data_IF_690450269866
#
_entry.id   IF_690450269866
#
_cell.length_a   1.000
_cell.length_b   1.000
_cell.length_c   1.000
_cell.angle_alpha   90.00
_cell.angle_beta   90.00
_cell.angle_gamma   90.00
#
_symmetry.space_group_name_H-M   'P 1'
#
loop_
_entity.id
_entity.type
_entity.pdbx_description
1 polymer ?
#
# COMPACT_ATOMS: atom_id res chain seq x y z
N UNK A 1 4.55 -46.32 28.95
CA UNK A 1 3.66 -45.25 29.38
C UNK A 1 4.73 -44.55 29.04
N UNK A 2 4.73 -43.78 28.05
CA UNK A 2 5.73 -42.85 27.86
C UNK A 2 5.17 -41.21 27.70
N UNK A 3 5.18 -40.45 28.48
CA UNK A 3 4.33 -38.97 28.57
C UNK A 3 4.97 -38.20 27.52
N UNK A 4 4.02 -38.02 26.88
CA UNK A 4 4.51 -36.72 25.38
C UNK A 4 3.84 -35.25 26.00
N UNK A 5 5.21 -34.58 26.17
CA UNK A 5 5.51 -33.32 26.76
C UNK A 5 4.80 -32.72 25.93
N UNK A 6 3.20 -31.64 25.87
CA UNK A 6 3.02 -30.50 24.74
C UNK A 6 3.42 -29.33 25.79
N UNK A 7 4.19 -28.75 24.84
CA UNK A 7 4.35 -27.31 25.01
C UNK A 7 3.82 -26.24 24.32
N UNK A 8 2.71 -25.67 24.81
CA UNK A 8 1.73 -24.36 24.74
C UNK A 8 2.73 -23.16 24.44
N UNK A 9 2.38 -23.04 22.99
CA UNK A 9 2.80 -21.43 22.86
C UNK A 9 1.82 -20.67 22.40
N UNK A 10 1.50 -19.96 23.51
CA UNK A 10 0.60 -18.86 24.02
C UNK A 10 1.63 -17.05 23.13
N UNK A 11 0.43 -17.32 21.79
CA UNK A 11 0.75 -16.11 21.68
C UNK A 11 0.02 -14.88 22.05
N UNK A 12 1.10 -13.84 22.56
CA UNK A 12 0.52 -12.29 23.05
C UNK A 12 -0.12 -11.75 22.47
N UNK A 13 -1.19 -11.11 23.13
CA UNK A 13 -2.20 -10.52 22.13
C UNK A 13 -1.30 -8.73 22.55
N UNK A 14 -1.30 -8.35 21.51
CA UNK A 14 -0.75 -6.72 21.67
C UNK A 14 -1.94 -5.71 20.98
N UNK A 15 -2.66 -5.52 22.24
CA UNK A 15 -3.24 -4.31 22.31
C UNK A 15 -2.68 -2.99 21.79
N UNK A 16 -2.90 -2.22 21.05
CA UNK A 16 -2.90 -0.97 20.90
C UNK A 16 -3.93 0.25 20.91
N UNK A 17 -3.60 0.51 22.12
CA UNK A 17 -4.66 1.70 22.73
C UNK A 17 -4.47 2.72 21.92
N UNK A 18 -5.63 3.21 21.63
CA UNK A 18 -6.50 4.61 20.91
C UNK A 18 -6.36 5.79 21.64
N UNK A 19 -5.02 6.33 21.13
CA UNK A 19 -5.05 7.66 21.77
C UNK A 19 -5.93 8.86 21.07
N UNK A 20 -6.92 9.20 22.02
CA UNK A 20 -7.94 10.31 21.04
C UNK A 20 -7.15 12.09 21.46
N UNK A 21 -7.48 12.28 20.74
CA UNK A 21 -6.89 13.72 20.33
C UNK A 21 -8.54 14.52 20.53
N UNK A 22 -8.74 15.04 21.68
CA UNK A 22 -9.78 16.43 21.88
C UNK A 22 -9.16 17.58 21.16
N UNK A 23 -9.94 18.27 20.18
CA UNK A 23 -9.49 19.59 19.78
C UNK A 23 -10.28 20.21 20.82
N UNK A 24 -10.23 21.25 21.70
CA UNK A 24 -10.88 22.17 22.41
C UNK A 24 -10.65 23.49 22.40
N UNK A 25 -10.95 24.54 21.67
CA UNK A 25 -11.31 26.04 22.26
C UNK A 25 -11.94 26.82 21.19
N UNK A 26 -13.18 26.86 21.15
CA UNK A 26 -13.40 28.24 21.59
C UNK A 26 -13.72 29.37 20.48
N UNK A 27 -14.71 30.26 20.40
CA UNK A 27 -15.41 31.26 18.87
C UNK A 27 -15.21 32.42 20.21
N UNK A 28 -15.28 33.64 19.30
CA UNK A 28 -15.89 34.34 19.79
C UNK A 28 -15.02 35.61 18.34
N UNK A 29 -16.05 35.99 17.00
CA UNK A 29 -17.05 37.01 16.84
C UNK A 29 -16.06 38.05 16.73
N UNK A 30 -16.68 38.67 15.63
CA UNK A 30 -16.89 40.45 14.86
C UNK A 30 -15.93 41.95 14.73
N UNK A 31 -15.63 42.25 13.85
CA UNK A 31 -14.95 42.87 13.35
C UNK A 31 -15.12 44.55 13.96
N UNK A 32 -14.74 45.91 13.07
CA UNK A 32 -14.74 46.47 11.89
C UNK A 32 -13.17 47.10 11.25
N UNK A 33 -13.29 47.22 9.83
CA UNK A 33 -12.85 48.15 9.24
C UNK A 33 -12.58 49.59 9.45
N UNK A 34 -11.15 50.10 9.63
CA UNK A 34 -11.43 51.38 9.08
C UNK A 34 -9.98 52.37 8.85
N UNK A 35 -10.62 53.19 7.82
CA UNK A 35 -9.88 54.17 6.96
C UNK A 35 -8.37 54.02 7.05
N UNK A 36 -8.00 54.08 5.85
CA UNK A 36 -6.61 55.00 5.43
C UNK A 36 -6.27 56.73 5.78
N UNK A 37 -5.50 57.16 6.30
CA UNK A 37 -5.43 58.63 6.14
C UNK A 37 -4.02 58.36 6.65
N UNK A 38 -3.73 59.68 5.46
CA UNK A 38 -2.30 59.90 5.13
C UNK A 38 -1.58 60.76 6.32
N UNK A 39 -0.43 60.89 6.84
CA UNK A 39 0.50 62.15 7.57
C UNK A 39 1.59 61.60 7.67
N UNK A 40 2.54 62.23 6.70
CA UNK A 40 4.19 62.19 6.51
C UNK A 40 4.92 62.53 7.60
N UNK A 41 5.49 61.85 7.51
CA UNK A 41 6.83 62.64 8.45
C UNK A 41 8.20 61.71 8.27
N UNK A 42 9.21 62.58 7.67
CA UNK A 42 10.74 62.55 7.34
C UNK A 42 11.39 61.77 8.10
N UNK A 43 11.69 60.33 7.55
CA UNK A 43 12.55 59.63 8.14
C UNK A 43 14.01 59.70 7.67
N UNK A 44 14.77 60.64 8.41
CA UNK A 44 16.56 60.49 8.71
C UNK A 44 16.97 59.29 8.65
N UNK A 45 17.72 58.36 7.59
CA UNK A 45 18.63 57.58 8.27
C UNK A 45 19.61 57.44 8.83
N UNK A 46 19.33 57.14 10.09
CA UNK A 46 20.52 56.94 10.65
C UNK A 46 21.80 55.65 10.62
N UNK A 47 23.00 55.71 10.36
CA UNK A 47 24.13 54.91 9.80
C UNK A 47 23.47 53.57 10.94
N UNK A 48 22.61 52.70 10.54
CA UNK A 48 22.63 51.06 11.13
C UNK A 48 23.66 50.25 10.65
N UNK A 49 24.64 50.35 11.38
CA UNK A 49 25.71 48.97 11.63
C UNK A 49 24.82 47.77 10.85
N UNK A 50 25.29 47.58 9.53
CA UNK A 50 24.95 46.14 9.04
C UNK A 50 26.04 45.30 9.38
N UNK A 51 25.48 44.47 10.62
CA UNK A 51 26.20 43.32 10.84
C UNK A 51 24.96 42.39 11.40
N UNK A 52 24.23 41.74 10.35
CA UNK A 52 23.28 40.19 10.50
C UNK A 52 22.42 40.30 9.38
N UNK A 53 23.27 39.62 8.09
CA UNK A 53 22.56 39.44 6.85
C UNK A 53 22.75 37.74 6.81
N UNK A 54 23.98 37.41 7.09
CA UNK A 54 24.70 36.02 6.30
C UNK A 54 24.09 34.96 7.35
N UNK A 55 23.64 35.15 8.47
CA UNK A 55 24.02 33.80 9.46
C UNK A 55 22.07 33.57 9.27
N UNK A 56 21.13 33.96 9.25
CA UNK A 56 19.74 33.80 8.93
C UNK A 56 19.48 33.11 7.54
N UNK A 57 20.53 33.57 6.32
CA UNK A 57 19.64 33.38 5.29
C UNK A 57 20.38 31.68 4.98
N UNK A 58 21.38 31.33 5.91
CA UNK A 58 21.97 30.10 6.09
C UNK A 58 21.19 28.87 6.82
N UNK A 59 20.29 29.49 7.77
CA UNK A 59 18.88 28.82 8.22
C UNK A 59 18.23 28.91 7.34
N UNK A 60 17.68 29.47 6.82
CA UNK A 60 16.91 28.98 5.89
C UNK A 60 17.07 28.17 4.65
N UNK A 61 18.51 28.08 4.29
CA UNK A 61 19.27 27.61 3.12
C UNK A 61 19.49 26.11 4.00
N UNK A 62 19.24 25.81 5.14
CA UNK A 62 19.79 24.59 5.99
C UNK A 62 17.79 23.85 5.77
N UNK A 63 17.38 24.71 6.20
CA UNK A 63 15.86 24.31 6.20
C UNK A 63 14.95 23.07 5.18
N UNK A 64 15.68 23.77 3.85
CA UNK A 64 15.72 22.93 2.33
C UNK A 64 16.38 21.69 1.93
N UNK A 65 17.23 21.67 3.07
CA UNK A 65 17.98 20.21 2.83
C UNK A 65 17.86 18.89 3.07
N UNK A 66 16.23 18.94 3.78
CA UNK A 66 15.73 18.05 4.59
C UNK A 66 14.51 17.01 4.16
N UNK A 67 13.89 17.75 2.90
CA UNK A 67 12.54 17.37 2.16
C UNK A 67 12.82 15.97 1.82
N UNK A 68 12.63 14.62 2.55
CA UNK A 68 12.77 13.44 2.37
C UNK A 68 11.25 13.18 1.89
N UNK A 69 11.93 13.11 0.39
CA UNK A 69 10.70 13.24 -0.84
C UNK A 69 10.24 11.39 -0.58
N UNK A 70 9.31 10.90 -0.01
CA UNK A 70 9.15 9.77 0.41
C UNK A 70 8.63 9.02 -1.36
N UNK A 71 9.52 8.78 -2.03
CA UNK A 71 8.83 7.99 -3.12
C UNK A 71 8.22 6.34 -2.97
N UNK A 72 6.79 6.63 -3.11
CA UNK A 72 6.13 5.43 -3.29
C UNK A 72 6.51 4.22 -4.01
N UNK A 73 6.65 3.47 -3.62
CA UNK A 73 6.97 2.16 -4.58
C UNK A 73 5.74 2.19 -5.18
N UNK A 74 5.34 1.21 -6.30
CA UNK A 74 4.21 1.10 -7.25
C UNK A 74 4.49 0.21 -7.85
N UNK A 75 3.26 -0.85 -8.01
CA UNK A 75 3.78 -2.42 -8.77
C UNK A 75 2.31 -2.94 -8.65
N UNK A 76 1.71 -3.42 -9.94
CA UNK A 76 0.83 -4.48 -9.92
C UNK A 76 0.72 -5.25 -11.28
N UNK A 77 0.47 -6.10 -11.18
CA UNK A 77 0.36 -7.42 -12.36
C UNK A 77 -0.89 -6.72 -13.23
N UNK A 78 -0.41 -6.74 -14.34
CA UNK A 78 -1.20 -6.16 -15.60
C UNK A 78 -1.33 -7.07 -16.25
N UNK A 79 -1.11 -9.07 -15.91
CA UNK A 79 -1.42 -9.97 -16.66
C UNK A 79 -1.29 -11.18 -16.53
N UNK A 80 -2.33 -11.68 -16.12
CA UNK A 80 -3.56 -11.81 -16.24
C UNK A 80 -4.16 -10.84 -15.60
N UNK A 81 -5.65 -10.36 -15.82
CA UNK A 81 -6.06 -9.21 -15.55
C UNK A 81 -6.22 -9.52 -13.81
N UNK A 82 -6.24 -8.62 -13.22
CA UNK A 82 -5.71 -9.24 -11.28
C UNK A 82 -7.53 -8.59 -11.15
N UNK A 83 -7.94 -8.89 -10.07
CA UNK A 83 -9.09 -8.37 -9.14
C UNK A 83 -8.92 -6.72 -9.74
N UNK A 84 -10.10 -5.74 -9.98
CA UNK A 84 -10.81 -4.47 -9.86
C UNK A 84 -11.36 -4.40 -8.94
N UNK A 85 -11.31 -3.00 -8.16
CA UNK A 85 -12.01 -2.49 -7.44
C UNK A 85 -13.54 -1.79 -7.80
N UNK A 86 -14.78 -2.59 -7.19
CA UNK A 86 -15.67 -1.91 -7.98
C UNK A 86 -16.71 -1.80 -6.58
N UNK A 87 -17.62 -1.85 -6.75
CA UNK A 87 -19.13 -0.92 -5.98
C UNK A 87 -18.98 -2.46 -4.42
N UNK A 88 -18.99 -3.75 -4.27
CA UNK A 88 -18.32 -4.45 -3.25
C UNK A 88 -17.27 -4.13 -2.64
N UNK A 89 -16.07 -3.57 -3.29
CA UNK A 89 -15.02 -3.30 -2.40
C UNK A 89 -15.23 -1.66 -1.88
N UNK A 90 -16.40 -0.90 -2.58
CA UNK A 90 -16.23 0.06 -1.55
C UNK A 90 -17.14 -0.15 -0.36
N UNK A 91 -17.76 -0.82 -0.46
CA UNK A 91 -19.09 -1.40 0.33
C UNK A 91 -18.44 -1.67 1.20
N UNK A 92 -17.04 -2.95 0.82
CA UNK A 92 -16.37 -3.10 2.57
C UNK A 92 -15.66 -2.84 3.37
N UNK A 93 -14.77 -1.92 1.95
CA UNK A 93 -13.72 -0.50 2.46
C UNK A 93 -13.84 0.20 2.84
N UNK A 94 -14.98 0.94 2.89
CA UNK A 94 -15.33 2.00 3.17
C UNK A 94 -14.74 3.08 1.66
N UNK A 95 -15.11 4.40 1.78
CA UNK A 95 -14.87 5.64 0.84
C UNK A 95 -13.55 5.56 0.54
N UNK A 96 -12.62 6.05 2.13
CA UNK A 96 -11.30 6.66 2.46
C UNK A 96 -10.60 5.65 1.64
N UNK A 97 -10.43 4.42 2.13
CA UNK A 97 -9.57 3.28 2.11
C UNK A 97 -9.55 3.42 0.45
N UNK A 98 -11.07 3.21 -0.50
CA UNK A 98 -10.97 2.70 -2.19
C UNK A 98 -10.81 3.68 -2.66
N UNK A 99 -10.93 5.19 -2.68
CA UNK A 99 -10.86 6.00 -3.32
C UNK A 99 -8.74 6.32 -3.40
N UNK A 100 -8.01 5.63 -2.36
CA UNK A 100 -6.51 5.53 -2.62
C UNK A 100 -6.54 4.73 -3.57
N UNK A 101 -6.88 3.59 -3.01
CA UNK A 101 -6.60 2.43 -4.19
C UNK A 101 -7.53 2.41 -5.39
N UNK A 102 -8.04 2.76 -5.48
CA UNK A 102 -8.83 2.68 -6.68
C UNK A 102 -8.31 4.26 -7.66
N UNK A 103 -7.97 5.15 -7.45
CA UNK A 103 -7.43 6.83 -8.22
C UNK A 103 -6.02 5.97 -8.48
N UNK A 104 -5.18 5.37 -7.70
CA UNK A 104 -3.92 4.49 -8.20
C UNK A 104 -3.57 3.04 -7.93
N UNK A 105 -4.14 2.55 -8.91
CA UNK A 105 -3.84 0.90 -8.92
C UNK A 105 -2.12 0.17 -8.52
N UNK A 106 -1.43 1.29 -8.91
CA UNK A 106 0.11 0.95 -7.92
C UNK A 106 0.27 1.49 -6.80
N UNK A 107 -0.72 2.08 -6.16
CA UNK A 107 -0.24 2.30 -5.08
C UNK A 107 -0.35 1.71 -3.69
N UNK A 108 0.80 1.44 -2.71
CA UNK A 108 0.97 0.88 -1.59
C UNK A 108 -0.70 0.63 -0.88
N UNK A 109 -0.69 -0.25 -0.03
CA UNK A 109 -1.43 -0.68 0.71
C UNK A 109 -1.74 0.24 1.85
N UNK A 110 -0.50 0.26 2.36
CA UNK A 110 -0.22 1.43 3.80
C UNK A 110 -1.12 2.99 3.59
N UNK A 111 -1.57 3.38 2.39
CA UNK A 111 -1.81 4.59 1.87
C UNK A 111 -3.57 4.77 2.28
N UNK A 112 -3.71 3.20 1.73
CA UNK A 112 -5.22 3.13 1.96
C UNK A 112 -5.39 2.91 3.03
N UNK A 113 -5.04 2.62 3.80
CA UNK A 113 -4.44 1.93 5.13
C UNK A 113 -4.90 3.22 6.25
N UNK A 114 -3.85 3.96 6.23
CA UNK A 114 -4.44 5.60 6.65
C UNK A 114 -5.26 6.06 5.90
N UNK A 115 -6.38 5.55 5.78
CA UNK A 115 -7.60 6.57 4.81
C UNK A 115 -8.75 5.55 5.31
N UNK A 116 -8.70 4.71 5.84
CA UNK A 116 -9.70 4.09 6.48
C UNK A 116 -10.70 5.07 7.45
N UNK A 117 -12.24 4.74 6.93
CA UNK A 117 -13.08 5.94 7.66
C UNK A 117 -14.20 4.91 8.42
N UNK A 118 -15.32 5.42 9.11
CA UNK A 118 -16.40 5.20 9.48
C UNK A 118 -17.10 4.13 9.27
N UNK A 119 -16.70 3.40 7.90
CA UNK A 119 -17.41 2.72 6.98
C UNK A 119 -16.62 1.32 6.74
N UNK A 120 -15.24 1.40 7.26
CA UNK A 120 -14.47 0.40 6.93
C UNK A 120 -15.37 -0.68 7.59
N UNK A 121 -15.27 -2.18 7.25
CA UNK A 121 -15.47 -3.22 7.73
C UNK A 121 -14.22 -4.61 7.51
N UNK A 122 -13.87 -4.13 8.65
CA UNK A 122 -12.51 -4.92 8.70
C UNK A 122 -12.40 -6.50 8.79
N UNK A 123 -13.49 -7.38 8.70
CA UNK A 123 -14.65 -8.62 8.57
C UNK A 123 -14.74 -8.97 7.04
N UNK A 124 -14.76 -7.85 6.33
CA UNK A 124 -14.76 -7.83 4.65
C UNK A 124 -14.05 -6.87 3.85
N UNK A 125 -13.13 -6.32 4.53
CA UNK A 125 -12.32 -5.63 3.77
C UNK A 125 -11.00 -5.88 4.30
N UNK A 126 -10.34 -7.11 3.42
CA UNK A 126 -8.54 -7.66 4.10
C UNK A 126 -7.97 -6.27 3.06
N UNK A 127 -7.73 -5.43 3.71
CA UNK A 127 -6.58 -4.37 2.81
C UNK A 127 -5.12 -5.42 2.67
N UNK A 128 -5.11 -5.72 3.19
CA UNK A 128 -3.86 -6.53 3.22
C UNK A 128 -3.52 -7.93 2.56
N UNK A 129 -4.68 -8.35 2.08
CA UNK A 129 -4.79 -10.03 1.30
C UNK A 129 -6.27 -9.14 -0.05
N UNK A 130 -5.18 -9.34 -1.40
CA UNK A 130 -5.81 -8.51 -2.41
C UNK A 130 -5.98 -7.68 -2.84
N UNK A 131 -5.48 -6.58 -1.81
CA UNK A 131 -5.62 -4.98 -1.47
C UNK A 131 -7.27 -4.55 -1.21
N UNK A 132 -8.18 -5.66 -0.57
CA UNK A 132 -9.43 -5.54 -0.28
C UNK A 132 -10.42 -5.91 -1.43
N UNK A 133 -9.76 -6.26 -2.74
CA UNK A 133 -10.66 -6.76 -3.72
C UNK A 133 -11.39 -7.59 -3.76
N UNK A 134 -12.80 -7.18 -4.19
CA UNK A 134 -13.84 -8.19 -3.99
C UNK A 134 -13.67 -8.80 -5.10
N UNK A 135 -14.50 -10.35 -5.30
CA UNK A 135 -15.25 -11.45 -6.03
C UNK A 135 -16.37 -11.09 -6.99
N UNK A 136 -17.24 -10.64 -6.14
CA UNK A 136 -18.27 -10.31 -6.68
C UNK A 136 -18.27 -8.70 -7.95
N UNK A 137 -17.05 -7.83 -7.47
CA UNK A 137 -16.63 -6.50 -9.04
C UNK A 137 -15.67 -7.64 -9.74
N UNK A 138 -15.47 -8.78 -10.07
CA UNK A 138 -14.45 -9.67 -10.91
C UNK A 138 -14.79 -11.20 -10.79
N UNK A 139 -16.29 -11.35 -11.04
CA UNK A 139 -17.21 -12.71 -11.45
C UNK A 139 -16.97 -13.02 -13.30
N UNK A 140 -16.66 -12.24 -13.55
CA UNK A 140 -16.87 -12.38 -14.87
C UNK A 140 -14.92 -12.42 -15.65
N UNK A 141 -14.17 -11.89 -14.27
CA UNK A 141 -12.74 -12.17 -14.65
C UNK A 141 -11.98 -13.05 -14.17
N UNK A 142 -12.95 -14.37 -13.53
CA UNK A 142 -12.41 -15.92 -12.94
C UNK A 142 -12.00 -17.00 -14.28
N UNK A 143 -11.30 -17.15 -14.39
CA UNK A 143 -10.50 -18.30 -15.14
C UNK A 143 -10.79 -20.09 -14.39
N UNK A 144 -10.63 -20.64 -15.18
CA UNK A 144 -10.17 -22.44 -14.98
C UNK A 144 -9.19 -22.55 -15.64
N UNK A 145 -8.21 -23.09 -14.30
CA UNK A 145 -7.09 -23.66 -14.48
C UNK A 145 -6.87 -24.70 -14.31
N UNK A 146 -6.54 -25.97 -15.05
CA UNK A 146 -6.19 -27.40 -14.92
C UNK A 146 -5.14 -27.46 -14.19
N UNK A 147 -4.86 -28.63 -13.14
CA UNK A 147 -3.68 -28.95 -12.67
C UNK A 147 -2.29 -29.25 -14.05
N UNK A 148 -1.23 -28.29 -13.94
CA UNK A 148 -0.27 -28.22 -14.80
C UNK A 148 -0.70 -27.09 -15.75
N UNK A 149 -1.04 -26.33 -15.93
CA UNK A 149 -1.58 -24.85 -16.86
C UNK A 149 -0.64 -23.77 -16.40
N UNK A 150 0.10 -23.39 -17.03
CA UNK A 150 1.53 -22.69 -16.87
C UNK A 150 0.30 -20.96 -17.77
N UNK A 151 0.27 -20.31 -16.72
CA UNK A 151 0.12 -18.99 -16.84
C UNK A 151 1.05 -17.89 -16.42
N UNK A 152 0.86 -17.40 -17.92
CA UNK A 152 2.46 -15.65 -18.04
C UNK A 152 1.91 -15.02 -17.04
N UNK A 153 2.51 -14.92 -16.59
CA UNK A 153 2.48 -13.13 -15.92
C UNK A 153 3.59 -11.74 -16.43
N UNK A 154 2.49 -10.79 -16.04
CA UNK A 154 3.36 -9.43 -16.57
C UNK A 154 2.71 -8.25 -15.29
N UNK A 155 4.09 -7.77 -14.58
CA UNK A 155 4.38 -7.06 -13.65
C UNK A 155 4.51 -5.56 -14.00
N UNK A 156 3.59 -4.60 -14.43
CA UNK A 156 4.16 -3.35 -13.69
C UNK A 156 4.84 -2.78 -12.80
N UNK A 157 6.20 -2.56 -13.13
CA UNK A 157 6.36 -1.54 -11.69
C UNK A 157 6.90 -0.68 -12.19
N UNK A 158 6.33 0.59 -11.58
CA UNK A 158 6.72 2.13 -11.82
C UNK A 158 7.63 2.82 -11.04
N UNK A 159 8.35 2.31 -9.78
CA UNK A 159 9.13 2.92 -9.07
C UNK A 159 9.48 1.27 -8.24
N UNK A 160 11.18 1.27 -8.67
CA UNK A 160 11.80 -0.04 -7.94
C UNK A 160 12.01 0.21 -6.64
N UNK A 161 12.43 -0.59 -5.64
CA UNK A 161 12.16 -0.26 -4.04
C UNK A 161 12.65 -2.18 -3.26
N UNK A 162 13.91 -1.83 -3.07
CA UNK A 162 14.50 -3.15 -2.80
C UNK A 162 13.26 -3.91 -1.54
N UNK A 163 13.11 -5.51 -1.96
CA UNK A 163 12.26 -5.73 -1.34
C UNK A 163 12.51 -7.32 -1.70
N UNK A 164 11.03 -8.39 -1.38
CA UNK A 164 11.23 -9.72 -1.00
C UNK A 164 9.89 -9.99 -1.66
N UNK A 165 9.08 -10.64 -2.76
CA UNK A 165 8.18 -10.84 -3.19
C UNK A 165 8.24 -12.34 -3.62
N UNK A 166 6.83 -12.64 -3.80
CA UNK A 166 6.52 -13.91 -3.71
C UNK A 166 5.18 -14.19 -5.19
N UNK A 167 4.90 -15.50 -5.31
CA UNK A 167 3.65 -15.67 -5.95
C UNK A 167 3.18 -16.63 -5.63
N UNK A 168 1.80 -16.79 -5.05
CA UNK A 168 1.14 -17.84 -4.53
C UNK A 168 0.09 -18.05 -4.92
N UNK A 169 -0.73 -19.96 -4.54
CA UNK A 169 -2.31 -19.87 -4.83
C UNK A 169 -2.51 -19.78 -3.14
N UNK A 170 -3.79 -18.72 -2.93
CA UNK A 170 -4.20 -18.65 -1.81
C UNK A 170 -5.63 -18.96 -1.32
N UNK A 171 -5.80 -19.50 -0.43
CA UNK A 171 -6.97 -19.47 0.37
C UNK A 171 -7.69 -18.46 0.56
N UNK A 172 -8.51 -17.93 -0.33
CA UNK A 172 -9.27 -16.66 0.25
C UNK A 172 -10.11 -15.93 1.21
N UNK A 173 -10.53 -17.45 1.83
CA UNK A 173 -11.43 -17.28 3.06
C UNK A 173 -10.56 -17.58 4.65
N UNK A 174 -9.65 -18.21 4.29
CA UNK A 174 -8.87 -18.53 5.36
C UNK A 174 -7.48 -17.37 5.54
N UNK A 175 -7.46 -16.49 4.66
CA UNK A 175 -6.16 -15.51 4.11
C UNK A 175 -4.80 -16.33 4.46
N UNK A 176 -4.76 -17.21 3.26
CA UNK A 176 -3.11 -18.07 3.78
C UNK A 176 -2.80 -18.25 2.25
N UNK A 177 -1.34 -18.72 2.31
CA UNK A 177 -0.72 -19.22 1.01
C UNK A 177 -0.93 -20.39 1.08
N UNK A 178 -1.75 -21.53 0.08
CA UNK A 178 -1.87 -22.67 0.09
C UNK A 178 -0.51 -23.70 -0.70
N UNK A 179 0.30 -23.18 -1.58
CA UNK A 179 1.10 -23.25 -2.82
C UNK A 179 1.96 -22.08 -3.08
N UNK A 180 3.22 -22.26 -2.96
CA UNK A 180 4.11 -21.31 -3.20
C UNK A 180 4.50 -21.43 -4.98
N UNK A 181 4.55 -20.83 -5.74
CA UNK A 181 4.52 -21.07 -7.06
C UNK A 181 5.94 -20.39 -7.33
N UNK A 182 6.69 -19.07 -6.96
CA UNK A 182 7.49 -18.30 -7.73
C UNK A 182 8.03 -17.37 -6.26
N UNK A 183 9.24 -17.89 -5.83
CA UNK A 183 9.87 -17.04 -4.79
C UNK A 183 10.96 -15.86 -5.69
N UNK A 184 11.23 -14.41 -4.82
CA UNK A 184 11.94 -13.54 -4.48
C UNK A 184 12.73 -13.02 -3.66
N UNK A 185 14.04 -13.76 -3.02
CA UNK A 185 14.41 -13.29 -1.60
C UNK A 185 14.92 -11.89 -2.01
N UNK A 186 15.30 -11.17 -3.09
CA UNK A 186 15.47 -9.86 -3.34
C UNK A 186 14.87 -9.56 -5.14
N UNK A 187 14.03 -8.63 -5.01
CA UNK A 187 13.23 -8.61 -5.64
C UNK A 187 13.13 -6.47 -5.78
N UNK A 188 12.78 -6.53 -7.13
CA UNK A 188 12.62 -4.88 -7.35
C UNK A 188 13.93 -4.15 -6.88
N UNK A 189 15.32 -4.77 -6.92
CA UNK A 189 16.67 -3.74 -6.45
C UNK A 189 17.11 -2.60 -7.02
N UNK A 190 16.71 -1.48 -6.37
CA UNK A 190 16.53 -0.04 -6.20
C UNK A 190 18.25 0.33 -6.54
N UNK A 191 19.12 -0.26 -6.23
CA UNK A 191 20.40 -0.32 -6.93
C UNK A 191 20.90 -0.62 -8.11
N UNK A 192 20.14 -1.11 -8.58
CA UNK A 192 20.34 -1.55 -10.08
C UNK A 192 19.69 -0.51 -10.99
N UNK A 193 20.79 -0.26 -12.17
CA UNK A 193 20.00 0.30 -13.25
C UNK A 193 18.89 -0.42 -14.35
N UNK A 194 18.04 0.15 -15.45
CA UNK A 194 17.12 0.03 -16.00
C UNK A 194 17.89 -1.07 -17.26
N UNK A 195 18.93 -1.28 -17.41
CA UNK A 195 19.70 -2.18 -18.38
C UNK A 195 20.52 -3.29 -17.84
N UNK A 196 20.39 -3.64 -15.84
CA UNK A 196 20.75 -4.47 -15.08
C UNK A 196 19.11 -5.31 -14.35
N UNK A 197 17.92 -4.87 -14.54
CA UNK A 197 17.04 -5.59 -14.06
C UNK A 197 16.38 -6.77 -14.32
N UNK A 198 16.47 -7.63 -13.66
CA UNK A 198 15.92 -8.81 -13.64
C UNK A 198 14.69 -9.15 -14.81
N UNK A 199 14.74 -9.62 -15.78
CA UNK A 199 13.76 -9.94 -16.38
C UNK A 199 12.59 -10.65 -15.93
N UNK A 200 12.82 -11.58 -14.91
CA UNK A 200 11.86 -12.36 -14.86
C UNK A 200 11.42 -11.85 -13.21
N UNK A 201 11.26 -10.67 -12.55
CA UNK A 201 10.55 -9.91 -11.60
C UNK A 201 9.10 -9.02 -12.51
N UNK A 202 9.65 -8.98 -14.21
CA UNK A 202 8.29 -8.11 -14.48
C UNK A 202 7.55 -9.35 -15.90
N UNK A 203 8.25 -10.21 -16.11
CA UNK A 203 7.58 -11.01 -16.83
C UNK A 203 8.13 -12.37 -16.81
N UNK A 204 6.99 -13.19 -16.31
CA UNK A 204 7.81 -14.61 -15.66
C UNK A 204 6.37 -15.61 -16.44
N UNK A 205 6.64 -17.02 -15.87
CA UNK A 205 5.78 -18.15 -15.51
C UNK A 205 5.42 -18.80 -14.57
N UNK A 206 4.27 -19.03 -13.86
CA UNK A 206 3.72 -20.03 -13.14
C UNK A 206 2.70 -20.93 -13.44
N UNK A 207 3.55 -22.20 -12.96
CA UNK A 207 2.22 -23.37 -13.04
C UNK A 207 1.32 -23.99 -12.04
N UNK A 208 0.20 -23.76 -12.12
CA UNK A 208 -0.61 -24.37 -11.33
C UNK A 208 -0.63 -25.82 -10.98
N UNK A 209 -0.31 -26.01 -9.51
CA UNK A 209 -0.10 -27.49 -8.99
C UNK A 209 -1.70 -27.99 -9.04
N UNK A 210 -1.52 -29.43 -9.13
CA UNK A 210 -2.84 -29.73 -8.52
C UNK A 210 -3.43 -29.51 -6.89
N UNK A 211 -4.23 -29.11 -6.91
CA UNK A 211 -4.80 -28.54 -5.52
C UNK A 211 -5.87 -29.63 -4.76
N UNK A 212 -6.00 -30.54 -4.98
CA UNK A 212 -6.82 -31.48 -4.32
C UNK A 212 -8.31 -30.90 -4.02
N UNK A 213 -8.99 -30.42 -5.20
CA UNK A 213 -10.20 -30.15 -5.18
C UNK A 213 -10.35 -28.55 -4.14
N UNK A 214 -9.47 -27.93 -3.36
CA UNK A 214 -9.81 -26.83 -2.62
C UNK A 214 -10.05 -25.41 -3.42
N UNK A 215 -10.05 -25.57 -4.47
CA UNK A 215 -10.09 -24.11 -5.87
C UNK A 215 -11.24 -24.71 -6.65
N UNK A 216 -12.07 -25.66 -6.20
CA UNK A 216 -13.07 -25.95 -7.11
C UNK A 216 -13.73 -24.85 -7.59
N UNK A 217 -14.56 -23.71 -6.54
CA UNK A 217 -15.72 -22.52 -6.36
C UNK A 217 -14.69 -21.29 -6.38
N UNK A 218 -15.61 -20.47 -7.20
CA UNK A 218 -15.09 -19.30 -7.47
C UNK A 218 -15.05 -18.43 -6.40
N UNK A 219 -13.88 -18.16 -5.78
CA UNK A 219 -13.63 -17.72 -4.86
C UNK A 219 -13.34 -18.45 -3.68
N UNK A 220 -12.98 -19.19 -3.95
CA UNK A 220 -12.44 -20.30 -2.67
C UNK A 220 -10.67 -19.76 -2.90
N UNK A 221 -10.02 -19.81 -4.08
CA UNK A 221 -8.33 -19.29 -4.28
C UNK A 221 -8.52 -18.07 -5.28
N UNK A 222 -6.99 -17.58 -5.37
CA UNK A 222 -6.28 -17.15 -6.05
C UNK A 222 -5.10 -17.12 -6.56
N UNK A 223 -4.40 -16.97 -7.56
CA UNK A 223 -3.22 -16.74 -7.65
C UNK A 223 -2.88 -15.43 -7.50
N UNK A 224 -2.13 -15.10 -5.82
CA UNK A 224 -1.55 -13.54 -5.05
C UNK A 224 -0.05 -13.71 -6.05
N UNK A 225 0.06 -12.30 -6.29
CA UNK A 225 1.59 -11.71 -6.71
C UNK A 225 1.68 -10.68 -4.78
N UNK A 226 2.69 -10.76 -4.57
CA UNK A 226 2.67 -9.97 -3.56
C UNK A 226 4.40 -9.68 -3.15
N UNK A 227 4.26 -8.59 -3.06
CA UNK A 227 5.92 -7.71 -3.00
C UNK A 227 5.68 -6.91 -1.61
N UNK A 228 6.96 -6.85 -0.61
CA UNK A 228 6.84 -6.22 0.05
C UNK A 228 8.00 -5.40 0.24
N UNK A 229 8.30 -3.96 -0.40
CA UNK A 229 9.89 -3.28 -0.51
C UNK A 229 9.85 -2.87 0.98
N UNK A 230 10.70 -3.38 1.59
CA UNK A 230 11.66 -3.39 2.77
C UNK A 230 12.02 -1.88 3.26
N UNK A 231 12.47 -1.03 2.60
CA UNK A 231 13.11 0.04 2.93
C UNK A 231 11.78 1.30 2.69
N UNK A 232 10.77 1.31 2.27
CA UNK A 232 9.53 2.34 1.97
C UNK A 232 8.85 1.23 3.20
N UNK A 233 8.81 0.16 4.01
CA UNK A 233 7.41 -0.52 4.28
C UNK A 233 6.35 -0.62 3.72
N UNK A 234 5.94 -1.14 2.36
CA UNK A 234 5.05 -0.78 1.78
C UNK A 234 4.96 -2.44 1.43
N UNK A 235 3.46 -2.55 0.58
CA UNK A 235 3.05 -4.04 0.46
C UNK A 235 2.43 -3.35 -0.83
N UNK A 236 2.48 -4.11 -1.77
CA UNK A 236 1.59 -4.56 -3.46
C UNK A 236 1.03 -5.85 -3.36
N UNK A 237 0.06 -6.01 -3.80
CA UNK A 237 -0.47 -7.41 -4.17
C UNK A 237 -1.52 -6.82 -5.40
N UNK A 238 -1.40 -8.33 -6.22
CA UNK A 238 -2.61 -8.72 -7.69
C UNK A 238 -2.99 -9.77 -7.19
N UNK A 239 -4.34 -10.16 -7.40
CA UNK A 239 -4.97 -11.77 -7.00
C UNK A 239 -5.66 -11.53 -8.31
N UNK A 240 -5.70 -12.97 -9.36
CA UNK A 240 -5.99 -13.70 -10.30
C UNK A 240 -6.57 -14.53 -9.80
N UNK A 241 -8.22 -14.63 -9.91
CA UNK A 241 -9.06 -15.44 -9.82
C UNK A 241 -9.22 -16.75 -10.74
N UNK A 242 -9.27 -17.97 -10.12
CA UNK A 242 -9.33 -18.91 -10.65
C UNK A 242 -10.31 -19.70 -10.22
N UNK A 243 -10.61 -21.17 -11.12
CA UNK A 243 -11.18 -22.12 -10.34
C UNK A 243 -10.28 -23.82 -11.24
N UNK A 244 -10.03 -24.61 -10.15
CA UNK A 244 -9.60 -26.12 -10.68
C UNK A 244 -10.30 -27.16 -10.82
#
# INVERSE_FOLDING_TARGET
>A
MHAVVFVFFQSRIYEVSAMKYRYVDEGLTSGPAVNQADNGWAYKPSPGRFHSSRREMYQFLALLACLIVQVAAHGAVSTPTPRALGSAALGACGTGAYNVLNSDKYAPIENAAKKVDANYDEAACHLFFCRGAQLEDNLSNTRVYKPGTVVPFSVDIEAHHTGYANVSVVDLAAQLPIARLFTWPVYANDSLGPSQWPKNETSFNVTVPDLGGRCASAGACAIQWWWYGTQVKQTYESCVDFTQ
#
